data_IF_802536392088
#
_entry.id   IF_802536392088
#
_cell.length_a   1.000
_cell.length_b   1.000
_cell.length_c   1.000
_cell.angle_alpha   90.00
_cell.angle_beta   90.00
_cell.angle_gamma   90.00
#
_symmetry.space_group_name_H-M   'P 1'
#
loop_
_entity.id
_entity.type
_entity.pdbx_description
1 polymer ?
#
# COMPACT_ATOMS: atom_id res chain seq x y z
N UNK A 1 -9.55 12.70 -0.91
CA UNK A 1 -10.62 11.96 -0.28
C UNK A 1 -12.29 12.72 -0.03
N UNK A 2 -11.68 13.11 1.74
CA UNK A 2 -12.68 13.77 2.10
C UNK A 2 -13.43 14.92 1.41
N UNK A 3 -12.86 16.16 0.28
CA UNK A 3 -13.48 16.62 -0.15
C UNK A 3 -14.80 16.39 -1.42
N UNK A 4 -14.54 15.18 -1.86
CA UNK A 4 -15.37 14.38 -3.01
C UNK A 4 -16.25 13.65 -2.19
N UNK A 5 -16.09 13.28 -0.83
CA UNK A 5 -17.41 12.92 0.22
C UNK A 5 -17.68 13.98 0.71
N UNK A 6 -17.96 14.93 0.27
CA UNK A 6 -18.47 15.99 0.90
C UNK A 6 -18.27 16.21 2.18
N UNK A 7 -17.05 15.94 2.87
CA UNK A 7 -16.63 16.08 4.85
C UNK A 7 -15.93 17.36 4.85
N UNK A 8 -16.16 18.01 5.42
CA UNK A 8 -15.55 19.27 6.17
C UNK A 8 -14.10 18.80 6.55
N UNK A 9 -12.97 19.59 5.94
CA UNK A 9 -11.52 19.59 6.86
C UNK A 9 -11.25 20.67 7.73
N UNK A 10 -10.72 20.28 8.69
CA UNK A 10 -10.18 21.39 9.84
C UNK A 10 -9.03 21.81 9.55
N UNK A 11 -8.03 21.54 10.19
CA UNK A 11 -6.57 22.48 10.12
C UNK A 11 -5.74 21.06 9.20
N UNK A 12 -4.11 21.89 8.93
CA UNK A 12 -3.87 20.84 8.18
C UNK A 12 -2.11 21.24 8.30
N UNK A 13 -1.43 20.21 8.49
CA UNK A 13 0.31 20.45 8.67
C UNK A 13 0.91 19.94 7.50
N UNK A 14 1.99 20.23 6.80
CA UNK A 14 2.49 19.53 6.40
C UNK A 14 4.40 19.46 7.25
N UNK A 15 4.78 20.27 7.90
CA UNK A 15 5.63 20.45 8.58
C UNK A 15 5.67 19.57 9.70
N UNK A 16 6.96 18.75 10.03
CA UNK A 16 6.86 18.27 11.45
C UNK A 16 6.56 19.24 12.42
N UNK A 17 6.28 18.74 13.52
CA UNK A 17 6.10 19.55 14.84
C UNK A 17 6.93 18.84 16.29
N UNK A 18 7.14 19.19 16.70
CA UNK A 18 7.84 18.34 17.91
C UNK A 18 6.99 18.79 19.73
N UNK A 19 6.12 17.56 20.13
CA UNK A 19 5.24 17.47 21.43
C UNK A 19 6.32 17.53 22.60
N UNK A 20 5.49 18.58 23.37
CA UNK A 20 6.03 18.29 24.80
C UNK A 20 6.55 17.42 25.72
N UNK A 21 5.73 16.02 24.99
CA UNK A 21 5.92 14.47 25.73
C UNK A 21 7.19 13.49 24.79
N UNK A 22 7.86 14.71 24.07
CA UNK A 22 8.84 14.18 22.93
C UNK A 22 8.37 13.33 21.86
N UNK A 23 7.09 12.50 21.50
CA UNK A 23 6.71 12.55 20.46
C UNK A 23 6.87 13.33 19.07
N UNK A 24 6.93 13.21 17.84
CA UNK A 24 6.97 14.04 16.39
C UNK A 24 5.66 14.09 15.87
N UNK A 25 5.04 15.35 16.12
CA UNK A 25 3.85 14.91 15.25
C UNK A 25 4.08 15.32 13.74
N UNK A 26 3.87 14.39 12.91
CA UNK A 26 4.19 14.58 11.58
C UNK A 26 3.40 15.27 10.95
N UNK A 27 3.11 15.38 9.71
CA UNK A 27 1.98 16.17 9.00
C UNK A 27 0.76 15.41 8.82
N UNK A 28 -0.36 16.33 9.08
CA UNK A 28 -1.52 16.33 9.30
C UNK A 28 -2.42 16.91 8.39
N UNK A 29 -4.24 16.17 8.51
CA UNK A 29 -5.20 17.01 8.12
C UNK A 29 -5.83 16.67 8.83
N UNK A 30 -7.15 17.60 9.50
CA UNK A 30 -7.93 17.32 10.57
C UNK A 30 -9.68 17.13 9.80
N UNK A 31 -10.20 16.15 9.92
CA UNK A 31 -11.44 15.81 9.17
C UNK A 31 -12.59 16.01 10.10
N UNK A 32 -13.21 16.35 9.96
CA UNK A 32 -14.59 16.17 11.23
C UNK A 32 -15.48 14.22 11.20
N UNK A 33 -15.04 13.98 12.19
CA UNK A 33 -16.22 12.64 12.31
C UNK A 33 -17.34 12.90 11.91
N UNK A 34 -17.58 11.59 10.74
CA UNK A 34 -18.72 11.47 10.16
C UNK A 34 -19.36 9.80 10.39
N UNK A 35 -19.94 9.24 9.29
CA UNK A 35 -20.47 8.31 9.16
C UNK A 35 -19.29 6.63 9.14
N UNK A 36 -19.30 5.60 9.42
CA UNK A 36 -18.71 4.63 9.38
C UNK A 36 -18.18 4.31 7.91
N UNK A 37 -19.00 4.58 6.89
CA UNK A 37 -18.73 4.44 5.28
C UNK A 37 -17.40 5.20 4.96
N UNK A 38 -18.00 7.11 5.25
CA UNK A 38 -17.27 8.00 4.59
C UNK A 38 -15.78 7.74 5.24
N UNK A 39 -15.54 7.86 6.60
CA UNK A 39 -14.46 7.62 7.71
C UNK A 39 -13.72 6.52 7.25
N UNK A 40 -13.99 5.66 6.82
CA UNK A 40 -13.10 3.96 6.83
C UNK A 40 -12.68 4.66 5.07
N UNK A 41 -13.32 5.02 3.66
CA UNK A 41 -12.83 5.79 2.90
C UNK A 41 -11.65 6.44 3.12
N UNK A 42 -12.22 7.91 3.60
CA UNK A 42 -10.96 8.62 3.82
C UNK A 42 -10.14 8.17 4.59
N UNK A 43 -9.24 7.36 5.35
CA UNK A 43 -8.73 6.65 5.99
C UNK A 43 -7.88 5.37 5.02
N UNK A 44 -9.00 5.15 4.36
CA UNK A 44 -8.22 4.30 3.05
C UNK A 44 -7.53 5.02 1.96
N UNK A 45 -7.87 6.38 1.88
CA UNK A 45 -7.19 7.27 0.92
C UNK A 45 -5.88 6.95 0.45
N UNK A 46 -4.48 7.33 1.48
CA UNK A 46 -3.17 6.79 1.21
C UNK A 46 -2.91 5.87 0.90
N UNK A 47 -3.84 4.56 1.17
CA UNK A 47 -3.14 3.29 0.44
C UNK A 47 -4.02 2.87 -0.66
N UNK A 48 -4.74 3.59 -1.07
CA UNK A 48 -6.14 3.76 -2.45
C UNK A 48 -4.57 4.18 -3.44
N UNK A 49 -3.96 5.48 -2.72
CA UNK A 49 -3.64 6.74 -3.80
C UNK A 49 -2.15 6.02 -3.90
N UNK A 50 -1.74 5.29 -3.03
CA UNK A 50 -0.21 4.77 -3.05
C UNK A 50 -0.13 3.75 -4.05
N UNK A 51 -0.87 2.58 -3.54
CA UNK A 51 -1.45 1.42 -4.28
C UNK A 51 -1.48 1.92 -5.93
N UNK A 52 -2.03 2.65 -6.52
CA UNK A 52 -2.63 3.15 -7.63
C UNK A 52 -1.15 3.56 -8.34
N UNK A 53 -0.35 4.89 -7.54
CA UNK A 53 0.92 4.64 -7.62
C UNK A 53 2.05 4.15 -8.20
N UNK A 54 2.05 3.27 -7.21
CA UNK A 54 2.70 1.50 -7.34
C UNK A 54 2.51 0.43 -8.78
N UNK A 55 1.23 0.62 -8.63
CA UNK A 55 0.45 0.44 -10.18
C UNK A 55 1.20 0.68 -11.28
N UNK A 56 1.06 2.09 -11.65
CA UNK A 56 1.54 3.07 -12.66
C UNK A 56 2.78 2.86 -12.74
N UNK A 57 3.96 2.58 -11.82
CA UNK A 57 5.28 3.06 -11.63
C UNK A 57 5.65 1.19 -12.53
N UNK A 58 5.24 0.27 -11.71
CA UNK A 58 5.44 -1.11 -12.07
C UNK A 58 5.07 -1.32 -13.12
N UNK A 59 3.97 -1.29 -13.53
CA UNK A 59 3.36 -1.49 -15.27
C UNK A 59 4.40 -0.07 -16.22
N UNK A 60 3.84 0.70 -15.81
CA UNK A 60 4.41 1.51 -17.35
C UNK A 60 5.50 2.50 -17.41
N UNK A 61 6.37 2.49 -15.98
CA UNK A 61 7.92 2.84 -16.16
C UNK A 61 8.76 1.51 -15.85
N UNK A 62 8.92 0.70 -14.87
CA UNK A 62 9.23 -0.40 -14.69
C UNK A 62 9.10 -1.44 -15.60
N UNK A 63 7.95 -1.47 -16.43
CA UNK A 63 7.71 -2.60 -17.12
C UNK A 63 7.59 -3.91 -16.30
N UNK A 64 7.54 -4.05 -15.19
CA UNK A 64 7.29 -5.60 -14.53
C UNK A 64 6.37 -6.33 -14.76
N UNK A 65 5.37 -5.82 -15.11
CA UNK A 65 4.24 -6.69 -16.14
C UNK A 65 4.60 -7.77 -16.91
N UNK A 66 6.04 -7.49 -17.69
CA UNK A 66 6.75 -8.24 -18.47
C UNK A 66 7.44 -9.51 -18.18
N UNK A 67 8.17 -8.77 -16.90
CA UNK A 67 8.81 -10.13 -15.56
C UNK A 67 7.54 -11.00 -15.31
N UNK A 68 6.83 -10.35 -15.01
CA UNK A 68 5.55 -10.97 -14.01
C UNK A 68 4.38 -12.11 -15.57
N UNK A 69 4.55 -11.86 -16.78
CA UNK A 69 4.00 -12.88 -17.81
C UNK A 69 4.95 -14.05 -18.03
N UNK A 70 6.44 -13.28 -17.88
CA UNK A 70 7.49 -14.74 -18.38
C UNK A 70 8.09 -15.45 -16.57
N UNK A 71 7.90 -14.86 -15.45
CA UNK A 71 7.73 -15.51 -14.78
C UNK A 71 6.43 -16.69 -14.60
N UNK A 72 5.29 -16.30 -14.98
CA UNK A 72 3.89 -16.98 -14.98
C UNK A 72 4.06 -18.34 -15.79
N UNK A 73 4.71 -17.89 -16.93
CA UNK A 73 4.83 -18.93 -18.13
C UNK A 73 5.94 -19.94 -17.50
N UNK A 74 6.91 -20.04 -16.55
CA UNK A 74 7.70 -20.44 -15.80
C UNK A 74 8.75 -20.65 -17.06
N UNK A 75 9.16 -19.04 -17.58
CA UNK A 75 10.48 -19.25 -18.08
C UNK A 75 11.81 -18.72 -17.22
N UNK A 76 12.06 -19.55 -16.50
CA UNK A 76 12.73 -19.24 -15.26
C UNK A 76 14.25 -17.88 -15.98
N UNK A 77 14.55 -18.81 -16.80
CA UNK A 77 15.97 -18.31 -17.19
C UNK A 77 15.82 -16.77 -18.19
N UNK A 78 14.70 -16.69 -18.62
CA UNK A 78 14.59 -15.10 -18.86
C UNK A 78 13.80 -14.03 -18.42
N UNK A 79 13.06 -14.89 -17.11
CA UNK A 79 12.76 -13.96 -15.99
C UNK A 79 14.25 -13.54 -15.16
N UNK A 80 15.37 -13.82 -15.19
CA UNK A 80 16.48 -13.43 -14.19
C UNK A 80 17.15 -12.75 -15.47
N UNK A 81 17.30 -13.31 -16.50
CA UNK A 81 17.96 -12.30 -17.35
C UNK A 81 16.74 -11.12 -17.50
N UNK A 82 15.85 -10.90 -17.77
CA UNK A 82 14.91 -9.55 -17.33
C UNK A 82 15.10 -8.70 -16.25
N UNK A 83 15.42 -9.59 -15.25
CA UNK A 83 15.83 -8.55 -14.02
C UNK A 83 17.25 -7.72 -14.00
N UNK A 84 17.98 -8.85 -14.87
CA UNK A 84 19.26 -7.80 -15.50
C UNK A 84 19.38 -7.12 -16.13
N UNK A 85 18.43 -7.28 -16.58
CA UNK A 85 18.15 -5.41 -17.89
C UNK A 85 17.22 -4.47 -16.62
N UNK A 86 16.33 -4.81 -15.70
CA UNK A 86 15.15 -3.78 -14.94
C UNK A 86 16.19 -2.06 -14.45
N UNK A 87 17.81 -2.37 -14.51
CA UNK A 87 18.37 -1.53 -14.31
C UNK A 87 18.33 -0.41 -15.43
N UNK A 88 18.60 -1.03 -16.48
CA UNK A 88 18.43 -0.48 -17.79
C UNK A 88 17.26 0.48 -18.06
N UNK A 89 16.24 0.37 -17.69
CA UNK A 89 15.10 1.05 -18.31
C UNK A 89 15.31 2.69 -17.75
N UNK A 90 14.74 3.20 -18.69
CA UNK A 90 14.68 4.91 -18.43
C UNK A 90 14.17 5.01 -16.98
N UNK A 91 15.01 6.38 -16.35
CA UNK A 91 14.93 6.62 -15.20
C UNK A 91 14.77 5.97 -14.09
N UNK A 92 15.15 4.66 -14.12
CA UNK A 92 15.05 2.97 -13.20
C UNK A 92 15.03 3.65 -11.23
N UNK A 93 16.43 4.69 -11.22
CA UNK A 93 16.56 4.74 -9.83
C UNK A 93 15.31 5.75 -9.52
N UNK A 94 15.02 6.87 -9.78
CA UNK A 94 14.01 7.50 -9.73
C UNK A 94 12.34 6.77 -9.31
N UNK A 95 12.23 6.09 -10.09
CA UNK A 95 11.06 5.59 -10.28
C UNK A 95 11.16 4.32 -9.37
N UNK A 96 12.05 3.38 -8.82
CA UNK A 96 12.25 2.32 -8.10
C UNK A 96 12.64 3.63 -6.74
N UNK A 97 13.36 4.35 -6.48
CA UNK A 97 12.73 5.15 -4.90
C UNK A 97 11.55 5.68 -4.92
N UNK A 98 10.54 6.21 -6.01
CA UNK A 98 9.45 6.29 -6.02
C UNK A 98 8.37 5.66 -5.13
N UNK A 99 8.84 4.11 -5.75
CA UNK A 99 7.75 3.15 -5.24
C UNK A 99 7.87 2.88 -4.04
N UNK A 100 9.67 2.63 -3.97
CA UNK A 100 10.00 2.07 -2.38
C UNK A 100 9.65 3.41 -1.28
N UNK A 101 10.01 4.81 -1.71
CA UNK A 101 8.93 5.94 -1.17
C UNK A 101 7.45 5.67 -0.43
N UNK A 102 6.84 6.05 -1.60
CA UNK A 102 4.90 6.03 -1.45
C UNK A 102 4.95 4.72 -1.11
N UNK A 103 5.47 3.24 -1.05
CA UNK A 103 5.09 2.01 -0.88
C UNK A 103 5.05 1.87 0.53
N UNK A 104 6.08 2.62 1.03
CA UNK A 104 6.63 2.74 2.89
C UNK A 104 5.68 3.62 3.43
N UNK A 105 4.89 4.93 2.54
CA UNK A 105 4.41 5.72 3.52
C UNK A 105 2.85 5.79 3.37
N UNK A 106 2.85 4.83 2.46
CA UNK A 106 1.10 4.92 1.76
C UNK A 106 -0.20 3.74 3.08
N UNK A 107 0.68 3.24 3.94
CA UNK A 107 0.25 2.61 5.26
C UNK A 107 -1.02 3.68 6.01
N UNK A 108 -2.17 3.35 6.11
CA UNK A 108 -2.92 4.47 6.72
C UNK A 108 -2.49 4.21 8.43
N UNK A 109 -2.72 5.28 8.89
CA UNK A 109 -2.12 5.58 10.64
C UNK A 109 -3.17 4.81 11.32
N UNK A 110 -3.10 4.76 12.87
CA UNK A 110 -4.07 4.36 14.06
C UNK A 110 -5.58 4.87 14.08
N UNK A 111 -5.51 6.08 13.58
CA UNK A 111 -6.53 7.21 13.24
C UNK A 111 -7.33 7.16 12.18
N UNK A 112 -6.18 6.69 11.09
CA UNK A 112 -7.51 6.48 9.97
C UNK A 112 -8.10 5.05 9.78
N UNK A 113 -7.52 4.46 10.72
CA UNK A 113 -8.21 3.11 10.52
C UNK A 113 -8.90 2.65 11.16
N UNK A 114 -9.55 3.45 12.62
CA UNK A 114 -10.67 3.23 13.39
C UNK A 114 -11.95 2.96 12.97
N UNK A 115 -12.36 3.42 11.66
CA UNK A 115 -13.60 3.11 11.58
C UNK A 115 -13.30 1.65 10.73
N UNK A 116 -12.23 1.02 10.50
CA UNK A 116 -12.08 -0.24 9.52
C UNK A 116 -13.13 -1.72 10.75
N UNK A 117 -12.72 -1.45 11.81
CA UNK A 117 -13.18 -2.75 12.33
C UNK A 117 -14.34 -2.78 12.24
N UNK A 118 -15.33 -1.71 12.69
CA UNK A 118 -16.98 -1.49 12.41
C UNK A 118 -17.16 -1.89 11.29
N UNK A 119 -16.45 -1.26 10.02
CA UNK A 119 -17.06 -1.78 8.88
C UNK A 119 -16.66 -3.20 8.35
N UNK A 120 -15.56 -3.81 8.74
CA UNK A 120 -15.79 -5.34 8.30
C UNK A 120 -16.38 -6.23 9.37
N UNK A 121 -16.87 -5.53 10.38
CA UNK A 121 -17.51 -6.29 11.18
C UNK A 121 -19.28 -6.33 10.86
N UNK A 122 -19.31 -5.24 10.21
CA UNK A 122 -20.94 -5.18 9.87
C UNK A 122 -20.95 -5.94 8.00
N UNK A 123 -19.79 -5.73 7.62
CA UNK A 123 -19.71 -6.30 6.10
C UNK A 123 -19.83 -7.75 6.03
N UNK A 124 -18.81 -8.70 7.21
CA UNK A 124 -19.11 -9.85 7.86
C UNK A 124 -20.71 -10.53 8.51
N UNK A 125 -21.15 -9.96 9.13
CA UNK A 125 -22.42 -9.39 9.58
C UNK A 125 -23.70 -10.13 7.81
N UNK A 126 -23.55 -9.33 7.28
CA UNK A 126 -24.15 -9.36 6.05
C UNK A 126 -23.74 -9.94 5.05
N UNK A 127 -22.50 -10.46 5.11
CA UNK A 127 -22.03 -11.36 4.05
C UNK A 127 -23.01 -13.42 4.75
N UNK A 128 -22.76 -12.95 5.89
CA UNK A 128 -23.15 -14.51 7.05
C UNK A 128 -24.60 -14.21 6.70
N UNK A 129 -25.34 -13.43 6.78
CA UNK A 129 -26.76 -13.38 6.50
C UNK A 129 -27.02 -13.97 5.34
N UNK A 130 -26.50 -13.12 4.33
CA UNK A 130 -26.76 -13.58 2.40
C UNK A 130 -25.76 -14.83 2.52
N UNK A 131 -25.51 -15.89 3.14
CA UNK A 131 -24.57 -17.19 2.97
C UNK A 131 -25.94 -17.74 3.94
N UNK A 132 -26.35 -17.67 5.18
CA UNK A 132 -27.65 -18.05 5.68
C UNK A 132 -29.12 -18.63 4.70
N UNK A 133 -29.22 -16.93 3.76
CA UNK A 133 -30.41 -17.25 3.19
C UNK A 133 -29.98 -17.77 1.89
N UNK A 134 -29.42 -18.77 1.74
CA UNK A 134 -29.33 -19.35 0.47
C UNK A 134 -28.85 -18.69 -1.26
N UNK A 135 -28.28 -17.58 -0.56
CA UNK A 135 -27.29 -16.57 -1.71
C UNK A 135 -25.87 -17.24 -1.95
N UNK A 136 -25.49 -18.26 -1.44
CA UNK A 136 -24.63 -18.91 -1.86
C UNK A 136 -24.16 -18.98 -2.74
N UNK A 137 -24.89 -19.40 -3.46
CA UNK A 137 -24.71 -20.06 -5.23
C UNK A 137 -24.55 -18.55 -6.17
N UNK A 138 -25.42 -17.48 -6.02
CA UNK A 138 -25.57 -16.67 -6.21
C UNK A 138 -24.47 -16.07 -6.37
N UNK A 139 -23.73 -15.60 -5.28
CA UNK A 139 -22.43 -15.07 -4.98
C UNK A 139 -21.05 -15.70 -5.15
N UNK A 140 -21.30 -17.19 -5.11
CA UNK A 140 -20.23 -17.55 -6.69
C UNK A 140 -20.11 -17.11 -7.94
N UNK A 141 -21.30 -16.84 -8.44
CA UNK A 141 -21.40 -16.64 -10.18
C UNK A 141 -21.48 -15.21 -10.40
N UNK A 142 -21.59 -14.39 -9.33
CA UNK A 142 -21.73 -13.09 -9.58
C UNK A 142 -20.44 -12.11 -8.64
N UNK A 143 -20.38 -12.52 -7.66
CA UNK A 143 -19.15 -12.13 -6.62
C UNK A 143 -18.07 -12.58 -7.25
N UNK A 144 -17.50 -14.04 -6.59
CA UNK A 144 -16.76 -14.50 -6.42
C UNK A 144 -16.09 -13.99 -8.03
N UNK A 145 -16.15 -14.30 -9.18
CA UNK A 145 -15.12 -13.42 -9.84
C UNK A 145 -14.45 -12.52 -9.37
N UNK A 146 -15.14 -11.01 -9.28
CA UNK A 146 -15.04 -10.12 -9.19
C UNK A 146 -14.17 -9.58 -7.91
N UNK A 147 -14.44 -10.70 -6.74
CA UNK A 147 -13.59 -10.66 -5.63
C UNK A 147 -12.14 -11.43 -6.05
N UNK A 148 -11.96 -12.32 -7.04
CA UNK A 148 -10.98 -13.04 -6.72
C UNK A 148 -9.92 -12.02 -8.31
N UNK A 149 -10.66 -11.13 -9.01
CA UNK A 149 -9.64 -10.64 -9.86
C UNK A 149 -8.95 -9.76 -8.70
N UNK A 150 -10.06 -8.75 -8.04
CA UNK A 150 -9.48 -7.55 -7.33
C UNK A 150 -8.71 -8.45 -6.27
N UNK A 151 -8.98 -9.38 -5.37
CA UNK A 151 -7.86 -10.06 -4.71
C UNK A 151 -6.45 -10.42 -5.08
N UNK A 152 -6.60 -11.01 -6.41
CA UNK A 152 -5.09 -11.05 -6.98
C UNK A 152 -4.60 -10.05 -7.45
N UNK A 153 -5.07 -8.96 -7.97
CA UNK A 153 -4.56 -7.18 -8.53
C UNK A 153 -4.02 -6.95 -7.04
N UNK A 154 -4.61 -7.08 -6.00
CA UNK A 154 -4.40 -6.38 -5.13
C UNK A 154 -2.82 -6.83 -4.40
N UNK A 155 -2.96 -8.49 -4.25
CA UNK A 155 -1.88 -9.59 -4.11
C UNK A 155 -0.65 -9.07 -4.49
N UNK A 156 -0.87 -9.02 -6.37
CA UNK A 156 0.07 -8.52 -7.05
C UNK A 156 1.20 -7.22 -6.48
N UNK A 157 0.30 -6.54 -5.99
CA UNK A 157 0.48 -4.67 -6.17
C UNK A 157 1.38 -4.74 -4.74
N UNK A 158 0.65 -5.50 -3.50
CA UNK A 158 1.59 -5.89 -2.79
C UNK A 158 3.27 -6.78 -2.73
N UNK A 159 3.11 -7.95 -3.28
CA UNK A 159 3.63 -8.49 -3.82
C UNK A 159 5.04 -7.89 -4.36
N UNK A 160 4.70 -7.15 -5.61
CA UNK A 160 5.94 -6.10 -6.17
C UNK A 160 6.32 -5.09 -5.19
N UNK A 161 5.16 -4.74 -4.28
CA UNK A 161 6.04 -3.87 -3.28
C UNK A 161 6.89 -4.48 -2.08
N UNK A 162 6.36 -5.24 -1.63
CA UNK A 162 7.56 -6.35 -0.95
C UNK A 162 8.64 -6.32 -1.56
N UNK A 163 8.98 -7.23 -2.66
CA UNK A 163 9.95 -7.09 -3.87
C UNK A 163 10.99 -5.68 -3.38
N UNK A 164 10.75 -5.21 -3.48
CA UNK A 164 11.28 -3.70 -3.57
C UNK A 164 11.73 -3.63 -1.97
N UNK A 165 10.89 -3.50 -1.29
CA UNK A 165 11.61 -3.76 0.00
C UNK A 165 12.88 -4.78 0.56
N UNK A 166 12.36 -5.69 0.40
CA UNK A 166 13.31 -7.39 0.53
C UNK A 166 14.85 -6.94 -0.35
N UNK A 167 14.39 -6.07 -1.65
CA UNK A 167 15.71 -5.84 -2.33
C UNK A 167 16.63 -4.72 -1.61
N UNK A 168 15.81 -3.97 -0.73
CA UNK A 168 16.66 -3.08 -0.20
C UNK A 168 16.64 -3.18 1.54
N UNK A 169 16.05 -4.02 2.15
CA UNK A 169 16.40 -4.69 3.53
C UNK A 169 17.83 -5.13 3.50
N UNK A 170 18.93 -5.79 3.11
CA UNK A 170 19.94 -5.71 3.24
C UNK A 170 21.05 -4.79 2.95
N UNK A 171 21.09 -3.73 1.85
CA UNK A 171 21.80 -2.74 1.63
C UNK A 171 21.56 -2.43 2.74
N UNK A 172 20.33 -1.42 3.48
CA UNK A 172 20.01 -0.59 4.59
C UNK A 172 20.69 -1.33 6.07
N UNK A 173 20.18 -2.19 6.01
CA UNK A 173 21.49 -3.39 7.13
C UNK A 173 22.35 -2.80 7.64
N UNK A 174 23.25 -3.07 6.31
CA UNK A 174 24.53 -2.81 6.36
C UNK A 174 24.66 -1.74 6.52
N UNK A 175 24.13 -0.26 5.91
CA UNK A 175 24.35 1.20 5.94
C UNK A 175 23.59 1.80 7.64
N UNK A 176 22.83 0.94 8.40
CA UNK A 176 22.51 1.13 9.62
C UNK A 176 23.92 0.89 10.70
N UNK A 177 24.18 -0.67 10.27
CA UNK A 177 25.07 -1.10 10.88
C UNK A 177 26.60 -0.24 11.29
N UNK A 178 27.06 -0.01 9.65
CA UNK A 178 27.91 0.80 9.61
C UNK A 178 27.90 2.27 10.19
N UNK A 179 26.44 2.96 10.16
CA UNK A 179 26.35 4.38 10.80
C UNK A 179 26.49 4.12 12.39
N UNK A 180 25.93 2.86 12.92
CA UNK A 180 25.97 2.64 14.47
C UNK A 180 27.36 2.61 14.72
N UNK A 181 28.24 1.75 14.23
CA UNK A 181 29.61 1.61 14.05
C UNK A 181 30.42 2.93 14.13
N UNK A 182 30.42 3.65 13.09
CA UNK A 182 30.74 5.26 13.49
C UNK A 182 30.67 5.94 14.40
N UNK A 183 29.14 6.36 14.42
CA UNK A 183 28.26 7.34 15.26
C UNK A 183 28.39 6.66 17.05
N UNK A 184 28.96 5.33 17.05
CA UNK A 184 28.51 5.04 18.30
C UNK A 184 27.27 5.53 18.86
N UNK A 185 26.03 5.58 18.26
CA UNK A 185 24.66 5.77 18.50
C UNK A 185 24.13 4.72 17.95
N UNK A 186 22.82 3.70 18.59
CA UNK A 186 22.04 3.16 17.82
C UNK A 186 20.91 3.94 18.17
N UNK A 187 19.76 4.32 16.79
CA UNK A 187 18.50 4.42 16.61
C UNK A 187 18.00 3.27 16.55
N UNK A 188 16.97 2.99 17.44
CA UNK A 188 15.85 2.24 17.85
C UNK A 188 14.49 2.32 17.11
#
# INVERSE_FOLDING_TARGET
MAKILRVRTGNFSLIPQTLPNGRLQMGYVEVVSTDIVRDSLIGLAPLIAGTMFVAYAGIYKLQVNTLWNVLRDGQLELFWMGLGFLPKVPDFLLWFYLTFAISSTMMPSESDRHAWLPLGLWTAALLALAIFSGAGTWMLENLAPLLDNFLFSVALLFGFSNAVHIVLLFPFFIFHRLLVYIMQVDVR
#
